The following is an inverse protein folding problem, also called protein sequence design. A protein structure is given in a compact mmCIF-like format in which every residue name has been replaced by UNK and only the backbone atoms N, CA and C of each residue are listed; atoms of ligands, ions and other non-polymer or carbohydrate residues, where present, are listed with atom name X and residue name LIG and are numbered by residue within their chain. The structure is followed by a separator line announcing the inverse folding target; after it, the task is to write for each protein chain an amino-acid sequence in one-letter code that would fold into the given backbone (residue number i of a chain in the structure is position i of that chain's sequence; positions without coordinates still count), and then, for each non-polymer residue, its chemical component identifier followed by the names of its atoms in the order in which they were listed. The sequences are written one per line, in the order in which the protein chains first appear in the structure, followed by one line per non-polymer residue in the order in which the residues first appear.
data_IF_717604918797
#
_entry.id   IF_717604918797
#
_cell.length_a   1.000
_cell.length_b   1.000
_cell.length_c   1.000
_cell.angle_alpha   90.00
_cell.angle_beta   90.00
_cell.angle_gamma   90.00
#
_symmetry.space_group_name_H-M   'P 1'
#
loop_
_entity.id
_entity.type
_entity.pdbx_description
1 polymer ?
#
# COMPACT_ATOMS: atom_id res chain seq x y z
N UNK A 1 14.82 10.94 -29.23
CA UNK A 1 15.03 10.28 -28.30
C UNK A 1 16.06 11.43 -27.60
N UNK A 2 15.76 11.93 -26.24
CA UNK A 2 16.49 12.74 -25.52
C UNK A 2 16.21 11.67 -24.07
N UNK A 3 17.26 11.86 -23.76
CA UNK A 3 17.85 10.45 -22.54
C UNK A 3 17.38 11.28 -20.94
N UNK A 4 16.58 10.20 -20.53
CA UNK A 4 16.30 9.84 -19.55
C UNK A 4 16.28 11.23 -18.26
N UNK A 5 15.23 11.78 -17.72
CA UNK A 5 15.25 12.73 -16.18
C UNK A 5 16.25 12.14 -15.20
N UNK A 6 16.76 12.92 -14.65
CA UNK A 6 17.00 13.05 -13.02
C UNK A 6 15.91 13.27 -12.10
N UNK A 7 15.75 12.46 -11.33
CA UNK A 7 14.63 12.59 -10.29
C UNK A 7 15.95 12.63 -8.74
N UNK A 8 16.93 13.82 -8.65
CA UNK A 8 17.64 14.48 -7.52
C UNK A 8 16.54 15.08 -7.00
N UNK A 9 15.37 14.36 -6.40
CA UNK A 9 14.43 15.13 -5.21
C UNK A 9 14.60 14.18 -3.74
N UNK A 10 15.33 14.08 -3.17
CA UNK A 10 15.24 13.37 -2.02
C UNK A 10 14.88 14.18 -1.04
N UNK A 11 13.62 14.43 -1.01
CA UNK A 11 12.31 14.88 -0.32
C UNK A 11 12.46 14.11 1.45
N UNK A 12 13.81 14.65 2.11
CA UNK A 12 13.73 14.12 3.16
C UNK A 12 12.62 14.32 4.28
N UNK A 13 12.03 13.14 5.05
CA UNK A 13 11.03 13.17 5.66
C UNK A 13 11.42 13.58 7.64
N UNK A 14 11.00 14.38 8.18
CA UNK A 14 11.64 15.51 8.80
C UNK A 14 10.97 15.33 10.32
N UNK A 15 11.02 14.53 11.37
CA UNK A 15 9.86 14.43 12.46
C UNK A 15 9.84 15.47 13.26
N UNK A 16 9.07 15.91 13.57
CA UNK A 16 8.86 17.70 13.75
C UNK A 16 8.27 17.70 15.58
N UNK A 17 9.01 16.31 16.24
CA UNK A 17 8.76 16.22 17.50
C UNK A 17 10.21 16.14 18.15
N UNK A 18 10.98 15.28 17.81
CA UNK A 18 12.33 14.50 18.08
C UNK A 18 13.06 14.84 16.76
N UNK A 19 14.67 15.31 17.11
CA UNK A 19 15.15 15.62 15.82
C UNK A 19 16.00 14.66 15.46
N UNK A 20 15.08 13.64 15.42
CA UNK A 20 15.66 12.13 14.87
C UNK A 20 15.40 11.36 13.72
N UNK A 21 15.73 11.22 12.59
CA UNK A 21 15.43 11.09 11.10
C UNK A 21 14.82 9.78 11.68
N UNK A 22 13.49 8.96 10.95
CA UNK A 22 13.23 7.79 11.05
C UNK A 22 13.83 6.89 9.95
N UNK A 23 14.38 7.60 8.95
CA UNK A 23 14.46 6.67 7.48
C UNK A 23 14.74 7.50 6.68
N UNK A 24 14.70 7.62 5.36
CA UNK A 24 14.78 8.04 4.15
C UNK A 24 13.14 7.11 3.77
N UNK A 25 12.34 8.21 3.38
CA UNK A 25 11.09 7.45 2.78
C UNK A 25 10.93 8.32 1.40
N UNK A 26 10.82 7.65 0.33
CA UNK A 26 10.39 8.12 -0.99
C UNK A 26 9.12 9.13 -0.92
N UNK A 27 9.06 10.43 -1.96
CA UNK A 27 8.04 10.64 -2.07
C UNK A 27 6.74 10.71 -1.72
N UNK A 28 6.00 9.18 -2.18
CA UNK A 28 5.09 8.75 -2.84
C UNK A 28 4.71 8.44 -1.05
N UNK A 29 5.99 7.84 -0.16
CA UNK A 29 5.36 7.02 0.67
C UNK A 29 5.61 8.07 2.14
N UNK A 30 6.03 9.66 1.92
CA UNK A 30 6.10 10.62 2.47
C UNK A 30 4.80 11.40 2.50
N UNK A 31 4.54 11.12 1.28
CA UNK A 31 3.08 11.97 1.06
C UNK A 31 2.28 11.08 1.64
N UNK A 32 1.82 9.66 1.40
CA UNK A 32 1.42 8.85 1.82
C UNK A 32 1.20 9.12 3.47
N UNK A 33 2.46 8.98 4.52
CA UNK A 33 1.82 9.34 5.35
C UNK A 33 1.41 10.12 5.92
N UNK A 34 1.78 11.79 4.85
CA UNK A 34 1.03 12.68 5.40
C UNK A 34 -0.47 12.66 5.20
N UNK A 35 -1.06 11.71 4.24
CA UNK A 35 -2.82 12.08 4.28
C UNK A 35 -3.15 10.99 5.43
N UNK A 36 -2.33 10.52 6.08
CA UNK A 36 -2.63 9.69 7.10
C UNK A 36 -2.45 10.55 8.56
N UNK A 37 -1.75 11.69 8.08
CA UNK A 37 -1.65 12.54 9.40
C UNK A 37 -0.50 12.15 10.08
N UNK A 38 0.53 11.37 9.65
CA UNK A 38 1.32 10.47 10.53
C UNK A 38 0.90 9.99 11.97
N UNK A 39 -0.87 9.29 11.65
CA UNK A 39 -1.03 8.38 12.72
C UNK A 39 -1.43 6.96 12.44
N UNK A 40 -0.46 6.43 13.49
CA UNK A 40 -0.52 4.95 13.66
C UNK A 40 -1.52 4.39 13.68
N UNK A 41 -2.93 4.99 14.36
CA UNK A 41 -3.93 4.37 14.32
C UNK A 41 -5.03 4.18 12.89
N UNK A 42 -4.84 5.32 12.14
CA UNK A 42 -5.64 5.56 10.93
C UNK A 42 -4.70 4.43 10.44
N UNK A 43 -3.71 4.26 10.11
CA UNK A 43 -2.34 3.29 9.22
C UNK A 43 -3.67 1.98 9.15
N UNK A 44 -3.47 1.61 10.56
CA UNK A 44 -3.54 0.70 11.13
C UNK A 44 -5.46 0.39 10.76
N UNK A 45 -6.42 1.38 10.65
CA UNK A 45 -7.48 1.22 10.24
C UNK A 45 -7.83 1.03 8.33
N UNK A 46 -6.41 2.06 8.01
CA UNK A 46 -6.37 1.28 6.40
C UNK A 46 -5.76 -0.09 6.27
N UNK A 47 -4.92 -0.53 6.77
CA UNK A 47 -4.53 -2.13 6.67
C UNK A 47 -5.97 -2.91 6.81
N UNK A 48 -6.69 -2.83 7.74
CA UNK A 48 -7.55 -3.21 8.26
C UNK A 48 -8.69 -3.15 7.19
N UNK A 49 -8.78 -2.36 6.70
CA UNK A 49 -9.66 -2.00 5.48
C UNK A 49 -9.20 -3.14 3.99
N UNK A 50 -7.75 -3.05 3.77
CA UNK A 50 -7.39 -3.55 3.03
C UNK A 50 -7.24 -5.38 3.27
N UNK A 51 -7.13 -5.53 4.51
CA UNK A 51 -7.20 -7.33 4.65
C UNK A 51 -8.96 -7.26 4.35
N UNK A 52 -9.63 -6.92 4.67
CA UNK A 52 -11.40 -6.75 4.68
C UNK A 52 -11.42 -7.00 3.26
N UNK A 53 -11.06 -5.91 2.65
CA UNK A 53 -11.58 -5.97 1.21
C UNK A 53 -11.12 -6.30 0.01
N UNK A 54 -9.47 -6.77 0.23
CA UNK A 54 -8.59 -7.36 -0.80
C UNK A 54 -9.11 -8.86 -0.91
N UNK A 55 -9.07 -8.96 -2.37
CA UNK A 55 -8.84 -10.48 -3.03
C UNK A 55 -7.61 -11.21 -2.80
N UNK A 56 -7.68 -11.98 -2.01
CA UNK A 56 -6.27 -13.22 -1.74
C UNK A 56 -6.74 -14.51 -2.91
N UNK A 57 -5.16 -14.57 -3.16
CA UNK A 57 -5.30 -15.79 -3.95
C UNK A 57 -5.15 -17.21 -2.72
N UNK A 58 -5.76 -18.16 -2.76
CA UNK A 58 -5.63 -19.23 -2.27
C UNK A 58 -5.32 -20.74 -2.69
N UNK A 59 -3.86 -20.81 -2.74
CA UNK A 59 -4.02 -22.09 -3.50
C UNK A 59 -4.67 -23.23 -3.44
N UNK A 60 -4.94 -24.30 -4.19
CA UNK A 60 -5.96 -25.43 -4.17
C UNK A 60 -5.69 -26.68 -4.26
N UNK A 61 -5.42 -26.49 -5.63
CA UNK A 61 -4.62 -27.27 -6.27
C UNK A 61 -3.55 -26.60 -6.92
N UNK A 62 -2.37 -28.00 -7.65
CA UNK A 62 -1.64 -27.10 -8.63
C UNK A 62 -1.26 -26.19 -9.69
N UNK A 63 -1.42 -25.38 -9.98
CA UNK A 63 -1.62 -24.25 -10.81
C UNK A 63 -2.69 -23.60 -10.58
N UNK A 64 -3.69 -24.23 -9.47
CA UNK A 64 -5.12 -23.53 -9.58
C UNK A 64 -5.57 -22.99 -8.24
N UNK A 65 -5.59 -21.53 -8.34
CA UNK A 65 -6.02 -20.71 -7.56
C UNK A 65 -7.44 -20.28 -6.97
N UNK A 66 -7.64 -19.93 -6.15
CA UNK A 66 -8.99 -19.50 -5.62
C UNK A 66 -9.07 -18.29 -5.15
N UNK A 67 -9.68 -16.94 -6.18
CA UNK A 67 -9.60 -15.58 -5.35
C UNK A 67 -10.83 -15.94 -3.76
N UNK A 68 -10.71 -15.77 -2.65
CA UNK A 68 -11.26 -15.30 -1.82
C UNK A 68 -11.29 -13.43 -0.92
N UNK A 69 -12.66 -13.07 -0.87
CA UNK A 69 -12.09 -12.07 -0.17
C UNK A 69 -13.02 -12.12 1.12
N UNK A 70 -12.74 -11.87 2.25
CA UNK A 70 -13.06 -12.01 3.46
C UNK A 70 -15.09 -11.66 3.69
N UNK A 71 -14.85 -10.22 3.28
CA UNK A 71 -15.81 -9.53 2.59
C UNK A 71 -16.85 -9.47 1.31
N UNK A 72 -16.35 -10.40 0.73
CA UNK A 72 -16.70 -10.04 -0.96
C UNK A 72 -16.97 -11.28 -1.57
N UNK A 73 -18.29 -12.00 -1.59
CA UNK A 73 -18.63 -12.71 -2.30
C UNK A 73 -18.05 -13.70 -3.56
N UNK A 74 -17.88 -14.33 -3.86
CA UNK A 74 -17.01 -15.02 -5.29
C UNK A 74 -17.11 -13.95 -6.51
N UNK A 75 -16.33 -13.31 -7.14
CA UNK A 75 -16.66 -12.26 -8.09
C UNK A 75 -17.62 -13.25 -9.21
N UNK A 76 -18.19 -12.56 -9.84
CA UNK A 76 -18.86 -13.28 -10.83
C UNK A 76 -17.65 -13.69 -12.11
N UNK A 77 -17.93 -14.75 -12.75
CA UNK A 77 -16.86 -15.35 -13.28
C UNK A 77 -16.99 -14.43 -15.17
N UNK A 78 -15.87 -14.49 -15.15
CA UNK A 78 -15.80 -13.61 -16.69
C UNK A 78 -16.57 -13.72 -17.83
N UNK A 79 -17.42 -14.83 -17.96
CA UNK A 79 -17.69 -16.02 -18.58
C UNK A 79 -19.65 -16.35 -18.84
N UNK A 80 -20.33 -15.48 -19.56
CA UNK A 80 -21.61 -16.06 -20.08
C UNK A 80 -21.64 -15.83 -21.32
#
# INVERSE_FOLDING_TARGET
MPLRGDPDTEHLDHDHRAGSSRGILCFNCNGGLGQFRDSPTRLARAITYLRGTTWQRALIHPGVYQMCSPTRGRPPSPHS
#
